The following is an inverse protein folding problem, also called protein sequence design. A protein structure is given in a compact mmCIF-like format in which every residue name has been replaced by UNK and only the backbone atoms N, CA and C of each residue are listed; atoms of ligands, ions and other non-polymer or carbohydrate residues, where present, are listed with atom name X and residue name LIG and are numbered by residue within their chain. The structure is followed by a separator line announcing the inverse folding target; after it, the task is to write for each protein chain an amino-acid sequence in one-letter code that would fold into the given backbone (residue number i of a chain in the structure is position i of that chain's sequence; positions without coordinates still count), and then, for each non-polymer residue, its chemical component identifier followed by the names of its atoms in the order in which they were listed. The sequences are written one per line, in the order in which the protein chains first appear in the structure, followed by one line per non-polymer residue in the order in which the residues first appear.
data_IF_739090729224
#
_entry.id   IF_739090729224
#
_cell.length_a   1.000
_cell.length_b   1.000
_cell.length_c   1.000
_cell.angle_alpha   90.00
_cell.angle_beta   90.00
_cell.angle_gamma   90.00
#
_symmetry.space_group_name_H-M   'P 1'
#
loop_
_entity.id
_entity.type
_entity.pdbx_description
1 polymer ?
#
# COMPACT_ATOMS: atom_id res chain seq x y z
N UNK A 1 -14.45 -31.99 -3.22
CA UNK A 1 -14.06 -30.79 -2.74
C UNK A 1 -14.31 -29.87 -2.94
N UNK A 2 -14.63 -29.19 -2.34
CA UNK A 2 -15.02 -27.42 -2.94
C UNK A 2 -14.23 -26.80 -4.25
N UNK A 3 -13.14 -27.11 -4.36
CA UNK A 3 -12.29 -26.63 -5.24
C UNK A 3 -12.44 -27.39 -6.36
N UNK A 4 -12.72 -28.31 -6.43
CA UNK A 4 -12.38 -29.45 -8.08
C UNK A 4 -13.36 -29.27 -8.87
N UNK A 5 -14.60 -28.03 -9.16
CA UNK A 5 -14.96 -27.20 -9.79
C UNK A 5 -14.95 -25.34 -9.67
N UNK A 6 -14.59 -25.59 -10.60
CA UNK A 6 -14.30 -24.28 -11.29
C UNK A 6 -15.86 -23.50 -10.37
N UNK A 7 -15.86 -21.82 -9.85
CA UNK A 7 -17.05 -21.24 -9.97
C UNK A 7 -16.98 -20.40 -11.58
N UNK A 8 -18.30 -20.87 -12.29
CA UNK A 8 -18.09 -20.21 -13.51
C UNK A 8 -18.52 -18.62 -13.73
N UNK A 9 -18.02 -18.32 -15.06
CA UNK A 9 -18.48 -17.02 -15.35
C UNK A 9 -19.71 -16.57 -15.03
N UNK A 10 -20.58 -15.43 -14.46
CA UNK A 10 -21.55 -15.25 -14.43
C UNK A 10 -21.86 -14.74 -15.85
N UNK A 11 -23.23 -14.89 -16.20
CA UNK A 11 -23.55 -14.85 -17.98
C UNK A 11 -23.37 -13.53 -18.17
N UNK A 12 -23.54 -11.94 -17.49
CA UNK A 12 -23.28 -10.82 -17.87
C UNK A 12 -21.87 -10.15 -16.99
N UNK A 13 -21.15 -11.05 -16.89
CA UNK A 13 -19.31 -10.50 -16.40
C UNK A 13 -19.73 -10.58 -15.40
N UNK A 14 -20.63 -10.70 -14.51
CA UNK A 14 -20.78 -10.13 -12.90
C UNK A 14 -22.20 -10.66 -12.46
N UNK A 15 -22.28 -11.48 -11.29
CA UNK A 15 -23.47 -11.65 -10.27
C UNK A 15 -23.85 -10.55 -9.42
N UNK A 16 -25.10 -9.89 -9.64
CA UNK A 16 -25.96 -8.99 -8.65
C UNK A 16 -26.64 -9.90 -7.65
N UNK A 17 -26.59 -9.00 -6.38
CA UNK A 17 -28.13 -8.96 -5.64
C UNK A 17 -29.27 -9.44 -6.16
N UNK A 18 -30.10 -10.93 -5.82
CA UNK A 18 -31.40 -11.25 -6.41
C UNK A 18 -31.36 -11.93 -7.58
N UNK A 19 -29.90 -12.15 -8.63
CA UNK A 19 -29.92 -12.59 -9.60
C UNK A 19 -29.98 -14.18 -9.03
N UNK A 20 -30.63 -14.99 -10.41
CA UNK A 20 -30.42 -16.37 -10.48
C UNK A 20 -28.65 -16.98 -10.84
N UNK A 21 -27.77 -18.01 -10.26
CA UNK A 21 -26.82 -18.18 -10.81
C UNK A 21 -26.61 -19.70 -10.50
N UNK A 22 -26.30 -20.27 -11.42
CA UNK A 22 -26.00 -21.86 -11.78
C UNK A 22 -24.42 -21.85 -10.72
N UNK A 23 -23.75 -21.30 -10.26
CA UNK A 23 -22.94 -21.67 -9.52
C UNK A 23 -23.23 -21.34 -7.49
N UNK A 24 -24.07 -21.08 -7.73
CA UNK A 24 -24.93 -21.19 -6.33
C UNK A 24 -24.31 -22.20 -5.42
N UNK A 25 -24.78 -23.77 -5.65
CA UNK A 25 -23.82 -24.62 -4.83
C UNK A 25 -22.71 -24.62 -4.13
N UNK A 26 -22.28 -24.50 -5.45
CA UNK A 26 -20.16 -24.29 -5.63
C UNK A 26 -19.76 -23.22 -5.09
N UNK A 27 -20.00 -21.88 -5.03
CA UNK A 27 -20.42 -20.51 -4.23
C UNK A 27 -20.58 -20.84 -2.60
N UNK A 28 -21.65 -21.54 -2.27
CA UNK A 28 -22.02 -21.54 -1.01
C UNK A 28 -21.14 -22.58 -0.11
N UNK A 29 -21.05 -23.50 -1.26
CA UNK A 29 -20.20 -24.38 -0.49
C UNK A 29 -18.38 -23.94 -0.30
N UNK A 30 -18.15 -23.39 -1.02
CA UNK A 30 -16.55 -22.87 -1.00
C UNK A 30 -16.97 -21.64 0.26
N UNK A 31 -17.89 -21.19 0.44
CA UNK A 31 -17.76 -19.83 1.42
C UNK A 31 -18.07 -20.73 2.97
N UNK A 32 -18.68 -21.20 2.90
CA UNK A 32 -18.65 -22.08 4.21
C UNK A 32 -17.17 -22.84 4.51
N UNK A 33 -16.43 -23.45 3.85
CA UNK A 33 -15.18 -24.20 3.82
C UNK A 33 -14.23 -22.93 4.16
N UNK A 34 -14.63 -22.12 3.50
CA UNK A 34 -13.62 -20.43 3.94
C UNK A 34 -13.89 -19.70 5.14
N UNK A 35 -15.13 -20.55 5.86
CA UNK A 35 -15.44 -19.70 7.04
C UNK A 35 -16.32 -18.51 6.65
N UNK A 36 -16.29 -18.02 5.33
CA UNK A 36 -17.38 -16.76 5.37
C UNK A 36 -18.90 -16.75 5.38
N UNK A 37 -19.51 -18.13 5.34
CA UNK A 37 -20.81 -18.50 5.30
C UNK A 37 -21.02 -19.35 5.99
N UNK A 38 -22.05 -18.79 7.60
CA UNK A 38 -21.93 -19.53 8.67
C UNK A 38 -23.68 -20.52 8.53
N UNK A 39 -24.36 -20.28 7.31
CA UNK A 39 -25.40 -20.86 7.53
C UNK A 39 -25.49 -22.34 7.06
N UNK A 40 -26.39 -23.15 8.49
CA UNK A 40 -26.49 -24.81 7.77
C UNK A 40 -27.94 -25.06 6.95
N UNK A 41 -27.93 -25.65 5.98
CA UNK A 41 -28.90 -25.76 5.14
C UNK A 41 -28.93 -25.75 3.61
N UNK A 42 -29.89 -25.79 2.79
CA UNK A 42 -29.46 -25.75 1.26
C UNK A 42 -29.26 -24.37 0.86
N UNK A 43 -28.34 -24.35 -0.37
CA UNK A 43 -28.54 -22.66 -0.78
C UNK A 43 -29.62 -22.32 -1.16
N UNK A 44 -29.45 -21.05 -1.28
CA UNK A 44 -30.87 -21.14 -1.82
C UNK A 44 -30.77 -20.45 -3.65
N UNK A 45 -32.24 -20.10 -3.94
CA UNK A 45 -32.54 -20.44 -5.25
C UNK A 45 -31.63 -18.93 -5.81
N UNK A 46 -32.21 -17.89 -5.23
CA UNK A 46 -30.82 -17.00 -5.96
C UNK A 46 -29.81 -16.32 -5.46
N UNK A 47 -29.18 -15.55 -5.77
CA UNK A 47 -28.11 -15.40 -5.03
C UNK A 47 -28.86 -13.87 -4.28
N UNK A 48 -28.84 -14.13 -2.97
CA UNK A 48 -29.30 -13.21 -1.79
C UNK A 48 -29.32 -13.87 -0.60
N UNK A 49 -29.62 -12.95 0.39
CA UNK A 49 -29.63 -13.24 2.06
C UNK A 49 -28.08 -13.30 2.41
N UNK A 50 -28.48 -14.03 3.45
CA UNK A 50 -26.59 -14.28 3.88
C UNK A 50 -25.61 -14.73 2.80
N UNK A 51 -25.55 -15.06 1.59
CA UNK A 51 -25.28 -15.56 1.02
C UNK A 51 -24.28 -14.40 -0.02
N UNK A 52 -25.28 -13.54 0.29
CA UNK A 52 -24.60 -11.54 -0.34
C UNK A 52 -23.31 -11.25 0.91
N UNK A 53 -23.95 -11.23 1.86
CA UNK A 53 -23.36 -11.21 3.17
C UNK A 53 -21.71 -11.74 3.39
N UNK A 54 -22.01 -13.04 2.86
CA UNK A 54 -20.56 -14.14 3.61
C UNK A 54 -19.85 -13.78 1.80
N UNK A 55 -20.32 -13.34 0.33
CA UNK A 55 -19.53 -12.20 -0.12
C UNK A 55 -19.05 -11.39 0.34
N UNK A 56 -20.00 -10.52 0.63
CA UNK A 56 -19.24 -9.06 0.89
C UNK A 56 -17.91 -9.50 2.27
N UNK A 57 -18.00 -10.58 3.26
CA UNK A 57 -17.18 -10.83 4.30
C UNK A 57 -15.77 -11.26 3.58
N UNK A 58 -15.87 -12.27 2.47
CA UNK A 58 -15.14 -12.57 1.53
C UNK A 58 -14.17 -11.55 1.04
N UNK A 59 -14.96 -10.66 -0.07
CA UNK A 59 -14.26 -9.49 -0.03
C UNK A 59 -13.42 -9.35 0.40
N UNK A 60 -14.25 -8.56 1.46
CA UNK A 60 -12.77 -7.79 2.72
C UNK A 60 -11.72 -8.67 2.76
N UNK A 61 -12.07 -9.33 3.38
CA UNK A 61 -10.78 -10.45 3.63
C UNK A 61 -9.57 -10.91 2.55
N UNK A 62 -10.19 -10.56 1.47
CA UNK A 62 -8.98 -10.19 0.15
C UNK A 62 -9.13 -8.82 -0.44
N UNK A 63 -8.75 -7.87 -0.20
CA UNK A 63 -8.49 -6.94 -0.50
C UNK A 63 -9.44 -6.32 -1.68
N UNK A 64 -10.81 -6.71 -1.63
CA UNK A 64 -11.96 -5.93 -2.56
C UNK A 64 -12.85 -5.08 -1.80
N UNK A 65 -13.33 -4.37 -2.58
CA UNK A 65 -14.68 -3.29 -1.96
C UNK A 65 -15.78 -4.85 -1.89
N UNK A 66 -16.41 -4.24 -0.95
CA UNK A 66 -17.32 -5.39 0.18
C UNK A 66 -18.89 -4.96 -0.58
N UNK A 67 -18.44 -5.02 -1.80
CA UNK A 67 -19.69 -4.82 -2.73
C UNK A 67 -21.14 -5.37 -2.43
N UNK A 68 -20.38 -7.55 -2.31
CA UNK A 68 -21.38 -8.49 -2.44
C UNK A 68 -21.40 -8.82 -4.08
N UNK A 69 -21.04 -7.66 -5.29
CA UNK A 69 -21.10 -8.25 -6.86
C UNK A 69 -19.64 -9.06 -7.00
N UNK A 70 -20.36 -10.31 -7.36
CA UNK A 70 -19.47 -11.29 -8.11
C UNK A 70 -18.74 -11.38 -9.17
N UNK A 71 -18.00 -10.08 -9.41
CA UNK A 71 -17.23 -9.44 -10.72
C UNK A 71 -16.22 -9.95 -10.27
N UNK A 72 -14.93 -9.61 -12.13
CA UNK A 72 -13.83 -10.52 -12.34
C UNK A 72 -12.89 -10.82 -10.74
N UNK A 73 -12.96 -9.90 -10.46
CA UNK A 73 -11.75 -9.97 -9.33
C UNK A 73 -12.42 -10.78 -8.30
N UNK A 74 -13.29 -10.46 -7.69
CA UNK A 74 -14.08 -11.74 -6.81
C UNK A 74 -13.92 -13.43 -6.98
N UNK A 75 -14.11 -13.16 -8.43
CA UNK A 75 -14.43 -14.71 -9.28
C UNK A 75 -12.52 -15.32 -9.31
N UNK A 76 -12.24 -14.62 -9.72
CA UNK A 76 -10.68 -14.53 -9.44
C UNK A 76 -9.93 -15.07 -7.94
N UNK A 77 -10.21 -14.30 -7.07
CA UNK A 77 -9.97 -14.64 -5.51
C UNK A 77 -10.88 -16.23 -5.38
N UNK A 78 -12.01 -16.09 -5.69
CA UNK A 78 -12.87 -17.45 -5.23
C UNK A 78 -12.40 -18.63 -5.95
N UNK A 79 -11.75 -18.39 -7.04
CA UNK A 79 -10.90 -19.52 -7.41
C UNK A 79 -9.59 -19.70 -6.94
N UNK A 80 -8.69 -19.23 -6.42
CA UNK A 80 -7.44 -19.32 -6.35
C UNK A 80 -7.19 -20.85 -5.48
N UNK A 81 -7.00 -21.49 -5.69
CA UNK A 81 -6.69 -23.28 -4.89
C UNK A 81 -6.33 -23.18 -3.38
N UNK A 82 -6.55 -23.96 -2.71
CA UNK A 82 -6.58 -23.28 -0.87
C UNK A 82 -4.79 -24.19 -0.52
N UNK A 83 -4.07 -24.76 -1.43
CA UNK A 83 -2.68 -24.60 -1.79
C UNK A 83 -2.24 -23.57 -1.94
N UNK A 84 -2.30 -22.60 -3.32
CA UNK A 84 -1.54 -20.85 -2.95
C UNK A 84 -1.79 -20.15 -1.86
N UNK A 85 -3.03 -20.41 -1.23
CA UNK A 85 -3.07 -19.84 -0.14
C UNK A 85 -2.40 -20.17 1.12
N UNK A 86 -2.37 -21.70 1.43
CA UNK A 86 -1.22 -22.48 2.47
C UNK A 86 -0.10 -21.86 2.23
N UNK A 87 0.43 -21.78 0.68
CA UNK A 87 1.71 -21.46 0.45
C UNK A 87 2.25 -19.43 0.73
N UNK A 88 1.31 -18.79 0.53
CA UNK A 88 0.95 -17.28 0.76
C UNK A 88 1.38 -17.51 2.54
N UNK A 89 0.78 -17.84 3.26
CA UNK A 89 0.98 -18.13 4.26
C UNK A 89 2.50 -18.63 5.01
N UNK A 90 2.91 -19.39 4.40
CA UNK A 90 4.08 -20.14 4.55
C UNK A 90 5.35 -18.88 4.13
N UNK A 91 5.11 -18.32 3.05
CA UNK A 91 5.76 -17.16 2.50
C UNK A 91 5.68 -15.88 3.43
N UNK A 92 4.65 -15.64 4.40
CA UNK A 92 4.58 -14.30 4.98
C UNK A 92 5.08 -15.06 6.13
N UNK A 93 4.92 -15.77 6.56
CA UNK A 93 5.42 -16.63 8.03
C UNK A 93 7.40 -16.83 7.56
N UNK A 94 7.64 -17.04 6.57
CA UNK A 94 9.22 -16.90 6.66
C UNK A 94 9.60 -15.40 5.88
N UNK A 95 8.89 -14.52 5.75
CA UNK A 95 9.39 -13.28 5.95
C UNK A 95 9.22 -12.50 7.28
N UNK A 96 8.21 -12.90 8.37
CA UNK A 96 8.44 -11.98 9.34
C UNK A 96 9.42 -12.67 10.83
N UNK A 97 10.35 -13.88 10.15
CA UNK A 97 11.45 -14.28 10.40
C UNK A 97 12.87 -13.17 10.27
N UNK A 98 12.42 -12.35 8.85
CA UNK A 98 13.44 -11.48 8.61
C UNK A 98 13.38 -10.17 9.23
N UNK A 99 11.90 -9.93 9.50
CA UNK A 99 11.52 -8.38 10.14
C UNK A 99 12.07 -8.37 11.79
N UNK A 100 12.79 -7.34 11.81
CA UNK A 100 13.15 -6.97 12.98
C UNK A 100 12.19 -6.97 13.80
N UNK A 101 12.31 -7.36 15.08
CA UNK A 101 11.64 -7.27 16.06
C UNK A 101 11.74 -5.71 16.69
N UNK A 102 11.45 -4.79 16.52
CA UNK A 102 11.71 -3.56 16.81
C UNK A 102 11.38 -3.23 18.44
N UNK A 103 12.18 -3.16 19.45
CA UNK A 103 11.68 -3.22 21.15
C UNK A 103 11.64 -1.31 21.19
N UNK A 104 11.08 -0.80 20.40
CA UNK A 104 10.30 0.20 20.18
C UNK A 104 8.73 0.89 20.52
N UNK A 105 8.79 1.95 21.61
CA UNK A 105 7.53 2.08 21.95
C UNK A 105 6.54 2.36 20.71
N UNK A 106 6.97 2.62 19.63
CA UNK A 106 5.76 2.95 19.33
C UNK A 106 6.51 3.39 17.69
N UNK A 107 5.65 2.44 16.26
CA UNK A 107 6.36 2.08 15.12
C UNK A 107 4.85 2.53 14.38
N UNK A 108 5.63 2.50 12.92
CA UNK A 108 4.89 2.43 11.48
C UNK A 108 5.11 1.57 11.15
N UNK A 109 3.89 0.95 10.05
CA UNK A 109 4.25 -0.26 9.44
C UNK A 109 3.31 0.03 8.19
N UNK A 110 4.01 0.17 7.19
CA UNK A 110 3.44 0.45 5.49
C UNK A 110 3.18 -1.79 4.72
N UNK A 111 2.16 -1.61 4.93
CA UNK A 111 1.98 -3.01 3.97
C UNK A 111 1.75 -3.08 2.63
N UNK A 112 2.73 -3.17 1.88
CA UNK A 112 2.50 -2.68 0.21
C UNK A 112 1.14 -3.56 -0.38
N UNK A 113 1.24 -5.08 -0.21
CA UNK A 113 -0.10 -5.91 -1.11
C UNK A 113 -1.20 -5.75 -0.05
N UNK A 114 -1.32 -4.91 0.92
CA UNK A 114 -2.90 -4.37 1.03
C UNK A 114 -3.40 -3.05 1.26
N UNK A 115 -2.04 -2.14 0.81
CA UNK A 115 -2.29 -0.89 0.63
C UNK A 115 -2.65 -0.41 1.47
N UNK A 116 -2.36 -0.63 2.96
CA UNK A 116 -2.20 0.06 4.73
C UNK A 116 -1.25 0.21 4.94
N UNK A 117 -1.54 1.52 5.95
CA UNK A 117 -0.54 1.76 6.91
C UNK A 117 -1.16 1.88 7.86
N UNK A 118 -0.48 1.34 9.04
CA UNK A 118 -0.50 1.13 10.64
C UNK A 118 0.52 1.46 11.87
N UNK A 119 -0.02 2.45 12.37
CA UNK A 119 0.72 2.95 13.77
C UNK A 119 0.55 2.67 14.87
N UNK A 120 1.20 1.69 15.56
CA UNK A 120 1.14 1.11 16.69
C UNK A 120 1.44 1.92 17.86
N UNK A 121 1.48 1.40 19.03
CA UNK A 121 2.19 1.73 20.26
C UNK A 121 2.30 0.33 21.33
N UNK A 122 3.66 1.37 21.82
CA UNK A 122 3.38 -0.08 22.82
C UNK A 122 3.76 0.02 24.51
N UNK A 123 2.54 0.12 25.30
CA UNK A 123 2.28 0.21 26.69
C UNK A 123 2.11 -0.95 27.14
N UNK A 124 3.03 -0.78 28.52
CA UNK A 124 2.57 -2.26 29.77
C UNK A 124 3.11 -3.67 28.84
N UNK A 125 3.80 -3.50 28.00
CA UNK A 125 4.23 -4.85 27.00
C UNK A 125 2.96 -5.12 26.14
N UNK A 126 1.74 -4.74 26.30
CA UNK A 126 0.50 -4.47 24.98
C UNK A 126 0.83 -3.61 23.45
N UNK A 127 0.83 -4.28 22.16
CA UNK A 127 0.86 -3.11 20.90
C UNK A 127 -0.72 -3.04 20.67
N UNK A 128 -1.01 -1.24 20.95
CA UNK A 128 -2.28 -1.06 20.26
C UNK A 128 -1.71 -0.28 19.08
N UNK A 129 -2.97 -0.41 18.25
CA UNK A 129 -3.01 0.15 16.82
C UNK A 129 -3.80 1.26 17.05
N UNK A 130 -3.09 2.34 17.41
CA UNK A 130 -3.58 3.73 17.14
C UNK A 130 -3.86 4.69 16.06
N UNK A 131 -3.35 4.07 14.72
CA UNK A 131 -4.12 4.68 13.52
C UNK A 131 -3.54 3.49 12.63
N UNK A 132 -4.70 3.55 11.42
CA UNK A 132 -5.24 2.42 10.24
C UNK A 132 -6.04 3.27 9.49
N UNK A 133 -4.95 3.56 8.16
CA UNK A 133 -5.67 3.83 6.89
C UNK A 133 -4.67 3.31 5.34
N UNK A 134 -6.13 3.92 4.37
CA UNK A 134 -5.44 3.20 3.22
C UNK A 134 -3.70 4.27 2.53
N UNK A 135 -3.22 3.75 1.79
CA UNK A 135 -2.06 4.13 1.09
C UNK A 135 -2.43 3.82 -0.27
N UNK A 136 -1.38 4.95 -0.90
CA UNK A 136 -1.21 4.63 -2.41
C UNK A 136 -0.01 4.47 -2.44
N UNK A 137 0.85 3.21 -2.71
CA UNK A 137 2.06 2.79 -3.47
C UNK A 137 2.62 2.82 -4.54
N UNK A 138 3.70 2.73 -4.79
CA UNK A 138 4.59 2.67 -5.93
C UNK A 138 3.80 1.48 -7.29
N UNK A 139 3.79 2.31 -8.70
CA UNK A 139 3.52 1.44 -9.59
C UNK A 139 4.11 0.34 -10.11
N UNK A 140 3.54 -1.20 -10.12
CA UNK A 140 3.69 -2.21 -9.90
C UNK A 140 5.07 -2.53 -11.06
N UNK A 141 4.51 -1.68 -12.30
CA UNK A 141 5.40 -2.23 -13.50
C UNK A 141 6.70 -1.20 -13.45
N UNK A 142 6.49 0.07 -13.17
CA UNK A 142 7.39 1.19 -13.56
C UNK A 142 8.36 1.65 -12.10
N UNK A 143 7.70 1.63 -11.06
CA UNK A 143 8.37 2.53 -9.72
C UNK A 143 7.85 1.69 -8.43
N UNK A 144 8.33 0.60 -8.27
CA UNK A 144 7.80 -0.06 -7.20
C UNK A 144 8.39 0.90 -5.77
N UNK A 145 7.58 0.50 -4.87
CA UNK A 145 7.84 0.88 -3.55
C UNK A 145 8.87 -0.13 -3.16
N UNK A 146 10.59 0.31 -2.88
CA UNK A 146 10.92 -0.81 -2.08
C UNK A 146 10.58 -1.27 -0.58
N UNK A 147 11.00 -2.82 -0.10
CA UNK A 147 11.21 -2.77 1.25
C UNK A 147 12.03 -2.76 1.67
N UNK A 148 12.25 -2.01 3.23
CA UNK A 148 13.11 -1.73 4.21
C UNK A 148 12.60 -1.11 5.50
N UNK A 149 13.77 -0.95 6.45
CA UNK A 149 12.99 -0.05 7.46
C UNK A 149 14.25 1.07 7.65
N UNK A 150 13.30 2.05 8.13
CA UNK A 150 14.11 3.53 8.84
C UNK A 150 13.75 4.10 9.67
N UNK A 151 13.89 5.07 10.50
CA UNK A 151 13.16 6.10 11.21
C UNK A 151 12.82 7.59 10.81
N UNK A 152 12.17 7.37 11.20
CA UNK A 152 10.78 8.85 11.32
C UNK A 152 11.53 9.63 12.08
N UNK A 153 12.13 10.58 11.23
CA UNK A 153 13.19 11.95 11.91
C UNK A 153 12.61 13.09 11.88
N UNK A 154 11.35 13.33 10.86
CA UNK A 154 11.25 14.99 10.45
C UNK A 154 9.41 14.72 9.64
N UNK A 155 9.00 15.97 10.33
CA UNK A 155 7.34 16.11 9.45
C UNK A 155 8.20 17.81 8.57
N UNK A 156 7.61 17.68 7.73
CA UNK A 156 7.44 18.72 6.73
C UNK A 156 6.03 19.51 6.60
N UNK A 157 5.81 20.55 7.24
CA UNK A 157 4.42 21.28 6.69
C UNK A 157 4.73 22.12 5.31
N UNK A 158 3.85 22.09 4.17
CA UNK A 158 3.29 22.48 3.15
C UNK A 158 4.90 22.71 2.68
N UNK A 159 4.92 21.38 2.25
CA UNK A 159 6.22 20.94 1.51
C UNK A 159 6.49 21.66 -0.22
N UNK A 160 7.52 21.66 -0.51
CA UNK A 160 8.26 21.69 -1.67
C UNK A 160 8.35 20.56 -2.41
N UNK A 161 7.66 20.63 -3.66
CA UNK A 161 8.02 19.06 -4.59
C UNK A 161 9.25 19.37 -5.36
N UNK A 162 10.56 19.24 -4.25
CA UNK A 162 11.57 18.79 -5.50
C UNK A 162 11.35 17.58 -6.62
N UNK A 163 10.97 18.18 -8.60
CA UNK A 163 10.51 16.86 -9.29
C UNK A 163 11.55 16.10 -9.21
N UNK A 164 11.84 14.95 -9.03
CA UNK A 164 13.03 14.03 -9.40
C UNK A 164 13.64 14.29 -10.59
N UNK A 165 14.56 14.43 -11.02
CA UNK A 165 15.19 14.04 -12.96
C UNK A 165 14.62 12.86 -13.73
N UNK A 166 13.77 12.01 -13.30
CA UNK A 166 13.35 11.07 -13.80
C UNK A 166 12.14 11.23 -14.24
N UNK A 167 11.33 11.84 -13.43
CA UNK A 167 9.41 12.17 -13.30
C UNK A 167 9.75 13.20 -14.48
N UNK A 168 11.06 14.44 -14.38
CA UNK A 168 10.66 15.50 -14.63
C UNK A 168 11.20 15.36 -15.98
N UNK A 169 12.14 14.76 -16.89
CA UNK A 169 12.41 13.96 -17.89
C UNK A 169 11.26 13.24 -18.35
N UNK A 170 11.17 12.58 -18.09
CA UNK A 170 9.62 11.64 -18.13
C UNK A 170 8.24 11.93 -18.46
N UNK A 171 8.02 13.05 -18.13
CA UNK A 171 6.49 13.61 -17.57
C UNK A 171 6.52 14.57 -17.49
N UNK A 172 7.22 15.59 -16.92
CA UNK A 172 6.71 16.97 -16.84
C UNK A 172 7.20 17.60 -17.93
N UNK A 173 8.88 17.84 -18.06
CA UNK A 173 9.10 18.33 -19.39
C UNK A 173 8.51 18.10 -21.03
N UNK A 174 7.91 16.85 -21.06
CA UNK A 174 7.20 16.66 -22.51
C UNK A 174 5.84 17.22 -22.64
N UNK A 175 5.52 17.33 -21.34
CA UNK A 175 3.92 18.09 -20.41
C UNK A 175 4.40 19.42 -21.10
N UNK A 176 5.22 20.14 -20.33
CA UNK A 176 5.28 21.12 -20.31
C UNK A 176 5.42 22.21 -21.49
N UNK A 177 5.98 21.49 -22.84
CA UNK A 177 6.54 21.60 -23.76
C UNK A 177 5.13 21.78 -24.72
N UNK A 178 3.98 20.77 -24.33
CA UNK A 178 2.75 20.53 -25.39
C UNK A 178 1.82 21.88 -24.51
N UNK A 179 1.63 22.03 -23.01
CA UNK A 179 0.73 22.70 -22.25
C UNK A 179 1.89 24.00 -21.37
N UNK A 180 2.28 25.00 -22.20
CA UNK A 180 3.40 25.86 -21.34
C UNK A 180 2.39 26.06 -20.21
N UNK A 181 1.34 26.69 -20.50
CA UNK A 181 0.35 27.09 -19.36
C UNK A 181 0.16 26.34 -17.93
N UNK A 182 0.79 24.90 -18.26
CA UNK A 182 0.57 23.93 -17.02
C UNK A 182 1.40 24.18 -15.80
N UNK A 183 2.62 25.00 -15.93
CA UNK A 183 3.78 25.29 -15.68
C UNK A 183 3.10 26.37 -14.55
N UNK A 184 2.46 27.73 -14.40
CA UNK A 184 1.60 28.74 -13.99
C UNK A 184 0.82 27.85 -13.11
N UNK A 185 0.26 27.26 -14.06
CA UNK A 185 -1.05 26.11 -13.27
C UNK A 185 -0.66 25.20 -11.75
N UNK A 186 0.16 24.65 -12.44
CA UNK A 186 0.51 23.73 -11.06
C UNK A 186 1.80 24.61 -9.64
N UNK A 187 2.07 25.97 -9.83
CA UNK A 187 2.74 26.68 -9.30
C UNK A 187 4.38 26.04 -9.54
N UNK A 188 4.48 25.90 -10.45
CA UNK A 188 6.26 25.13 -11.16
C UNK A 188 7.01 26.59 -10.76
N UNK A 189 8.19 26.61 -10.04
CA UNK A 189 9.18 26.98 -10.49
C UNK A 189 11.03 26.21 -11.04
N UNK A 190 11.50 26.72 -12.17
CA UNK A 190 12.65 26.80 -12.18
C UNK A 190 13.76 27.49 -11.02
N UNK A 191 14.94 26.28 -10.52
CA UNK A 191 16.09 26.58 -9.43
C UNK A 191 17.18 25.92 -9.73
N UNK A 192 18.35 27.40 -10.07
CA UNK A 192 19.56 27.19 -10.58
C UNK A 192 20.05 26.69 -9.27
N UNK A 193 21.23 25.71 -9.48
CA UNK A 193 22.44 24.85 -8.97
C UNK A 193 22.48 25.55 -7.34
N UNK A 194 22.78 26.91 -7.77
CA UNK A 194 22.99 27.68 -6.51
C UNK A 194 21.62 27.79 -5.26
N UNK A 195 20.62 27.17 -5.86
CA UNK A 195 19.24 26.67 -4.74
C UNK A 195 18.18 28.54 -4.89
N UNK A 196 18.54 29.20 -6.30
CA UNK A 196 17.76 30.61 -6.45
C UNK A 196 17.03 30.06 -7.30
N UNK A 197 15.74 30.81 -7.31
CA UNK A 197 14.34 30.84 -8.77
C UNK A 197 15.05 31.11 -9.77
N UNK A 198 14.97 30.74 -10.80
CA UNK A 198 15.43 31.35 -12.02
C UNK A 198 14.06 32.13 -12.52
N UNK A 199 13.82 33.14 -13.22
CA UNK A 199 12.56 33.49 -14.10
C UNK A 199 11.99 32.83 -14.41
N UNK A 200 10.61 33.08 -15.16
CA UNK A 200 9.41 32.25 -15.85
C UNK A 200 9.93 31.68 -17.16
N UNK A 201 9.07 30.68 -17.26
CA UNK A 201 8.85 29.82 -18.21
C UNK A 201 9.75 30.22 -19.46
N UNK A 202 10.44 29.23 -19.83
CA UNK A 202 11.07 29.66 -21.37
C UNK A 202 11.67 27.92 -21.92
N UNK A 203 11.67 27.83 -22.92
CA UNK A 203 12.27 26.99 -23.63
C UNK A 203 13.70 26.40 -23.10
N UNK A 204 14.97 27.81 -22.82
CA UNK A 204 16.32 27.62 -22.36
C UNK A 204 16.26 27.10 -20.78
N UNK A 205 15.36 27.18 -20.69
CA UNK A 205 14.65 26.87 -19.13
C UNK A 205 14.61 24.93 -19.16
N UNK A 206 13.87 24.91 -19.91
CA UNK A 206 13.53 23.59 -19.92
C UNK A 206 14.50 22.61 -20.59
N UNK A 207 15.12 22.93 -21.36
CA UNK A 207 16.95 22.66 -21.81
C UNK A 207 17.31 22.28 -20.61
N UNK A 208 17.83 23.22 -20.06
CA UNK A 208 18.38 23.16 -18.63
C UNK A 208 18.16 22.62 -17.80
N UNK A 209 17.08 21.92 -17.51
CA UNK A 209 16.45 21.19 -16.55
C UNK A 209 17.21 19.58 -17.17
N UNK A 210 16.56 19.77 -18.65
CA UNK A 210 16.99 18.39 -19.64
C UNK A 210 18.25 18.42 -19.13
N UNK A 211 19.49 18.99 -19.09
CA UNK A 211 20.81 18.96 -19.18
C UNK A 211 21.47 18.78 -17.59
N UNK A 212 20.31 18.95 -16.83
CA UNK A 212 20.12 18.74 -15.23
C UNK A 212 21.07 20.00 -14.50
N UNK A 213 21.39 21.05 -15.42
CA UNK A 213 21.70 22.76 -14.79
C UNK A 213 20.55 23.28 -14.25
N UNK A 214 19.26 23.20 -14.20
CA UNK A 214 18.43 23.80 -13.10
C UNK A 214 17.63 22.27 -12.83
N UNK A 215 16.40 22.63 -11.70
CA UNK A 215 15.58 21.42 -11.47
C UNK A 215 14.19 21.91 -11.44
N UNK A 216 12.80 21.65 -11.42
CA UNK A 216 11.67 22.28 -11.69
C UNK A 216 11.47 21.88 -10.03
N UNK A 217 10.72 22.37 -9.33
CA UNK A 217 10.23 22.29 -7.98
C UNK A 217 9.09 22.88 -8.34
N UNK A 218 8.12 22.10 -7.42
CA UNK A 218 6.37 22.71 -7.27
C UNK A 218 6.41 23.56 -5.96
N UNK A 219 6.03 24.90 -5.87
CA UNK A 219 5.17 25.68 -4.83
C UNK A 219 4.33 25.01 -3.71
N UNK A 220 4.40 25.05 -2.20
CA UNK A 220 3.34 24.45 -1.39
C UNK A 220 1.77 25.24 -1.88
N UNK A 221 0.88 24.44 -1.76
CA UNK A 221 -0.27 24.85 -2.04
C UNK A 221 -1.83 23.61 -2.54
N UNK A 222 -2.78 23.78 -2.85
CA UNK A 222 -3.94 22.93 -3.09
C UNK A 222 -3.15 22.23 -4.08
N UNK A 223 -2.37 22.41 -5.23
CA UNK A 223 -2.25 21.58 -6.14
C UNK A 223 -0.57 20.89 -6.16
N UNK A 224 -0.11 21.09 -5.13
CA UNK A 224 1.43 20.39 -5.00
C UNK A 224 1.18 18.85 -4.38
N UNK A 225 1.59 18.08 -5.92
CA UNK A 225 1.85 16.73 -5.37
C UNK A 225 1.81 16.00 -4.21
N UNK A 226 2.90 16.57 -3.15
CA UNK A 226 3.22 15.83 -1.87
C UNK A 226 1.98 16.44 -0.70
N UNK A 227 0.91 16.99 -1.20
CA UNK A 227 -0.42 18.05 -0.43
C UNK A 227 0.65 18.85 0.24
N UNK A 228 -0.15 18.97 1.96
CA UNK A 228 0.30 20.10 2.60
C UNK A 228 1.03 19.33 3.77
N UNK A 229 1.45 18.15 3.84
CA UNK A 229 2.65 17.79 4.88
C UNK A 229 3.08 16.38 4.17
N UNK A 230 4.69 16.36 4.84
CA UNK A 230 5.19 15.20 3.94
C UNK A 230 5.94 14.80 5.68
N UNK A 231 6.47 13.50 5.61
CA UNK A 231 6.69 12.42 6.99
C UNK A 231 8.05 12.09 6.42
N UNK A 232 8.93 12.06 6.79
CA UNK A 232 10.50 11.64 6.19
C UNK A 232 11.13 10.83 7.20
N UNK A 233 11.74 10.12 6.79
CA UNK A 233 12.43 8.74 7.10
C UNK A 233 13.48 8.86 6.37
N UNK A 234 15.03 9.24 6.37
CA UNK A 234 15.82 9.02 5.40
C UNK A 234 16.27 8.07 4.78
N UNK A 235 16.33 7.34 3.89
CA UNK A 235 17.04 6.44 3.63
C UNK A 235 17.38 6.55 1.73
N UNK A 236 18.02 5.49 1.28
CA UNK A 236 18.66 5.90 -0.12
C UNK A 236 18.21 5.69 -0.71
N UNK A 237 16.53 5.45 -1.22
CA UNK A 237 15.52 5.36 -2.17
C UNK A 237 14.63 6.81 -1.90
N UNK A 238 15.34 7.73 -1.45
CA UNK A 238 14.58 9.01 -0.93
C UNK A 238 12.99 8.37 -1.11
N UNK A 239 12.77 7.28 -0.42
CA UNK A 239 11.07 7.34 -0.34
C UNK A 239 10.30 8.26 1.06
N UNK A 240 9.23 8.90 1.19
CA UNK A 240 8.90 9.49 2.55
C UNK A 240 6.96 9.04 2.31
N UNK A 241 5.98 9.22 3.45
CA UNK A 241 4.41 9.60 3.35
C UNK A 241 4.58 10.80 3.05
N UNK A 242 3.49 11.20 2.23
CA UNK A 242 2.91 12.46 2.28
C UNK A 242 1.45 12.37 1.92
N UNK A 243 1.11 13.64 2.43
CA UNK A 243 -0.33 13.67 1.14
C UNK A 243 -0.30 13.76 -0.10
N UNK A 244 -1.43 14.55 -0.61
CA UNK A 244 -2.56 14.31 -1.93
C UNK A 244 -3.48 15.20 -2.24
N UNK A 245 -3.20 16.00 -3.60
CA UNK A 245 -4.10 16.81 -3.94
C UNK A 245 -5.49 15.79 -4.58
N UNK A 246 -5.54 14.61 -4.51
CA UNK A 246 -6.32 13.53 -5.67
C UNK A 246 -6.87 12.24 -4.43
N UNK A 247 -7.62 12.51 -3.29
CA UNK A 247 -8.05 11.40 -2.34
C UNK A 247 -8.91 10.97 -3.09
N UNK A 248 -9.47 10.91 -4.17
CA UNK A 248 -10.86 9.45 -4.54
C UNK A 248 -9.84 8.61 -5.07
N UNK A 249 -8.37 8.47 -5.03
CA UNK A 249 -7.86 7.48 -5.62
C UNK A 249 -7.54 6.57 -4.07
N UNK A 250 -7.69 6.99 -3.32
CA UNK A 250 -8.25 5.72 -2.19
C UNK A 250 -9.19 4.33 -2.55
N UNK A 251 -10.51 5.29 -2.87
CA UNK A 251 -11.85 4.31 -3.40
C UNK A 251 -11.24 3.18 -4.12
N UNK A 252 -9.89 3.11 -4.56
CA UNK A 252 -9.87 2.11 -5.69
C UNK A 252 -9.44 0.60 -4.67
N UNK A 253 -10.04 -0.13 -5.18
CA UNK A 253 -9.12 -1.73 -4.77
C UNK A 253 -7.76 -1.45 -4.53
N UNK A 254 -7.09 -1.31 -5.89
CA UNK A 254 -5.61 -1.60 -6.42
C UNK A 254 -4.99 -0.24 -6.38
N UNK A 255 -4.30 0.23 -5.82
CA UNK A 255 -3.60 1.39 -5.54
C UNK A 255 -2.49 1.30 -5.58
N UNK A 256 -1.72 1.01 -6.89
CA UNK A 256 -0.62 1.23 -7.19
C UNK A 256 -0.18 2.52 -8.15
N UNK A 257 -0.27 3.60 -7.80
CA UNK A 257 -0.46 4.61 -8.58
C UNK A 257 0.91 5.49 -8.41
N UNK A 258 1.92 5.62 -7.50
CA UNK A 258 3.05 6.67 -7.21
C UNK A 258 3.95 6.17 -7.92
N UNK A 259 5.07 7.21 -7.82
CA UNK A 259 6.45 7.07 -8.19
C UNK A 259 6.90 6.61 -7.65
N UNK A 260 6.83 5.60 -6.49
CA UNK A 260 7.89 4.93 -5.32
C UNK A 260 7.24 5.26 -4.00
N UNK A 261 7.38 6.75 -3.48
CA UNK A 261 6.45 7.56 -2.45
C UNK A 261 5.27 6.92 -1.58
N UNK A 262 4.82 6.90 -0.60
CA UNK A 262 3.25 6.35 -0.22
C UNK A 262 2.52 7.59 -0.09
N UNK A 263 1.40 7.55 -0.39
CA UNK A 263 0.13 8.65 0.03
C UNK A 263 -0.18 7.93 0.96
N UNK A 264 -0.67 8.80 1.69
CA UNK A 264 -1.73 8.68 2.91
C UNK A 264 -2.84 9.57 3.04
N UNK A 265 -3.90 8.41 3.38
CA UNK A 265 -5.59 9.06 2.98
C UNK A 265 -5.89 10.29 4.11
N UNK A 266 -5.27 9.57 5.26
CA UNK A 266 -5.74 11.00 6.62
C UNK A 266 -4.70 11.28 7.32
N UNK A 267 -3.83 12.24 6.56
CA UNK A 267 -2.35 12.84 6.71
C UNK A 267 -2.50 13.73 8.26
N UNK A 268 -4.05 14.55 8.56
CA UNK A 268 -3.65 14.97 10.46
C UNK A 268 -3.66 13.68 11.52
N UNK A 269 -4.55 12.87 10.83
CA UNK A 269 -4.57 11.34 12.10
C UNK A 269 -3.33 10.61 12.14
N UNK A 270 -2.11 10.38 10.91
CA UNK A 270 -0.58 10.35 11.22
C UNK A 270 -0.43 11.13 11.69
N UNK A 271 0.04 12.89 11.37
CA UNK A 271 0.58 13.86 12.06
C UNK A 271 0.17 13.83 13.52
N UNK A 272 -0.99 13.67 14.41
CA UNK A 272 -1.13 13.65 15.35
C UNK A 272 -0.37 11.94 16.82
N UNK A 273 -0.15 11.17 15.64
CA UNK A 273 0.51 10.11 16.38
C UNK A 273 2.17 10.18 16.04
N UNK A 274 2.71 10.66 15.19
CA UNK A 274 3.65 11.20 14.51
C UNK A 274 4.51 12.50 15.70
N UNK A 275 3.79 13.37 16.12
CA UNK A 275 4.22 14.64 16.96
C UNK A 275 3.29 14.38 18.38
N UNK A 276 2.88 12.76 18.79
CA UNK A 276 2.30 12.76 20.64
C UNK A 276 3.12 12.95 20.96
N UNK A 277 4.58 12.97 21.15
CA UNK A 277 5.62 13.35 21.97
C UNK A 277 6.03 14.75 22.20
N UNK A 278 5.44 15.54 20.96
CA UNK A 278 5.42 16.89 20.60
C UNK A 278 4.48 17.99 21.62
N UNK A 279 4.55 18.28 22.71
CA UNK A 279 3.19 19.10 23.39
C UNK A 279 2.72 20.30 23.10
N UNK A 280 3.50 20.40 21.96
CA UNK A 280 2.79 22.25 21.70
C UNK A 280 1.96 22.20 19.99
N UNK A 281 1.89 20.26 19.82
CA UNK A 281 1.42 19.72 18.16
C UNK A 281 0.22 19.41 18.33
N UNK A 282 -0.81 20.42 18.94
CA UNK A 282 -2.10 20.07 19.19
C UNK A 282 -2.57 19.78 17.52
N UNK A 283 -3.66 19.28 17.38
CA UNK A 283 -4.57 18.99 15.99
C UNK A 283 -4.85 20.19 15.44
N UNK A 284 -5.65 21.14 16.27
CA UNK A 284 -5.74 22.88 15.61
C UNK A 284 -4.05 23.06 14.96
N UNK A 285 -3.21 23.41 15.90
CA UNK A 285 -1.75 23.78 15.25
C UNK A 285 -1.13 22.92 13.85
N UNK A 286 -1.74 21.15 13.83
CA UNK A 286 -0.87 20.56 12.90
C UNK A 286 -1.79 21.19 11.88
N UNK A 287 -3.78 21.43 11.64
CA UNK A 287 -4.43 21.87 10.39
C UNK A 287 -3.61 23.15 10.09
N UNK A 288 -3.59 24.32 10.99
CA UNK A 288 -3.16 25.26 10.60
C UNK A 288 -2.09 25.72 9.80
N UNK A 289 -0.50 24.66 10.42
CA UNK A 289 0.99 24.50 9.88
C UNK A 289 0.62 23.96 8.73
N UNK A 290 -0.36 23.01 8.13
CA UNK A 290 -0.41 22.26 7.25
C UNK A 290 -1.23 23.76 5.89
N UNK A 291 -2.07 24.40 6.52
CA UNK A 291 -2.76 25.47 5.69
C UNK A 291 -1.65 26.61 5.20
N UNK A 292 -0.52 26.92 6.13
CA UNK A 292 0.18 27.93 6.50
C UNK A 292 0.54 28.60 4.87
N UNK A 293 0.89 27.65 3.92
CA UNK A 293 1.13 27.62 2.44
C UNK A 293 2.95 27.93 2.73
N UNK A 294 3.76 28.03 3.56
CA UNK A 294 5.19 28.16 4.10
C UNK A 294 6.06 26.89 4.63
N UNK A 295 6.34 26.46 4.13
CA UNK A 295 7.13 25.27 3.85
C UNK A 295 7.81 25.21 5.32
N UNK A 296 7.87 24.61 6.20
CA UNK A 296 8.89 24.32 7.69
C UNK A 296 8.68 22.68 8.10
N UNK A 297 9.68 22.60 8.55
CA UNK A 297 10.09 21.21 8.77
C UNK A 297 10.51 21.26 10.30
N UNK A 298 10.17 20.44 11.17
CA UNK A 298 10.26 20.12 12.51
C UNK A 298 10.84 18.62 12.48
N UNK A 299 11.83 18.62 13.04
CA UNK A 299 12.41 17.35 13.46
C UNK A 299 12.35 17.13 14.68
N UNK A 300 11.66 15.57 14.98
CA UNK A 300 10.96 14.90 15.88
C UNK A 300 12.21 14.62 17.09
N UNK A 301 12.07 14.85 18.16
CA UNK A 301 12.48 14.92 19.34
C UNK A 301 13.52 13.61 19.80
N UNK A 302 12.51 12.19 19.75
CA UNK A 302 12.83 10.96 19.70
C UNK A 302 12.36 10.21 18.24
N UNK A 303 13.29 9.93 17.56
CA UNK A 303 13.00 9.01 15.97
C UNK A 303 12.38 7.81 16.66
N UNK A 304 11.53 7.19 15.66
CA UNK A 304 10.83 5.93 15.73
C UNK A 304 10.93 5.02 14.57
N UNK A 305 10.77 3.79 14.64
CA UNK A 305 10.99 2.59 13.64
C UNK A 305 10.00 3.24 12.48
N UNK A 306 10.12 3.09 11.13
CA UNK A 306 8.80 3.01 9.92
C UNK A 306 9.69 1.99 9.20
N UNK A 307 8.67 0.48 8.90
CA UNK A 307 8.80 -0.33 8.26
C UNK A 307 8.17 -0.74 6.92
N UNK A 308 8.47 -0.74 5.73
CA UNK A 308 8.14 -0.82 4.51
C UNK A 308 7.93 -2.15 4.46
N UNK A 309 6.99 -2.67 4.68
CA UNK A 309 6.82 -4.31 4.33
C UNK A 309 5.96 -4.96 3.47
N UNK A 310 6.11 -6.43 3.09
CA UNK A 310 5.61 -6.71 1.60
C UNK A 310 5.10 -8.04 2.25
N UNK A 311 3.69 -8.58 2.75
CA UNK A 311 3.12 -10.04 3.49
C UNK A 311 1.53 -9.68 2.88
N UNK A 312 1.08 -11.17 1.48
CA UNK A 312 -0.33 -11.31 0.95
C UNK A 312 -1.01 -11.86 1.94
N UNK A 313 -0.59 -12.41 2.80
CA UNK A 313 -1.02 -13.03 4.09
C UNK A 313 -0.71 -12.19 5.70
N UNK A 314 -2.26 -11.68 5.83
CA UNK A 314 -1.84 -11.31 7.54
C UNK A 314 -3.33 -11.62 8.43
N UNK A 315 -2.88 -11.74 9.91
CA UNK A 315 -4.05 -12.14 10.41
C UNK A 315 -4.56 -10.50 11.22
N UNK A 316 -6.18 -10.49 11.18
CA UNK A 316 -6.65 -9.38 11.69
C UNK A 316 -8.42 -9.84 12.19
N UNK A 317 -8.27 -9.11 13.75
CA UNK A 317 -9.66 -9.99 14.21
C UNK A 317 -9.87 -11.35 14.21
N UNK A 318 -8.94 -12.07 14.47
CA UNK A 318 -8.90 -13.30 14.86
C UNK A 318 -8.71 -14.00 13.22
N UNK A 319 -8.78 -13.50 12.26
CA UNK A 319 -9.49 -14.10 10.66
C UNK A 319 -8.20 -13.78 9.49
N UNK A 320 -8.04 -14.99 8.75
CA UNK A 320 -6.50 -14.52 8.08
C UNK A 320 -7.50 -14.04 6.38
N UNK A 321 -6.26 -12.69 6.19
CA UNK A 321 -6.76 -11.72 5.14
C UNK A 321 -5.79 -12.07 4.03
N UNK A 322 -6.15 -11.99 2.95
CA UNK A 322 -5.07 -12.64 1.74
C UNK A 322 -5.75 -11.24 0.42
N UNK A 323 -3.96 -10.90 0.51
CA UNK A 323 -3.80 -9.92 -0.74
C UNK A 323 -2.99 -10.11 -2.21
N UNK A 324 -3.38 -9.80 -3.22
CA UNK A 324 -2.46 -9.78 -4.47
C UNK A 324 -1.00 -9.60 -4.23
N UNK A 325 0.13 -10.79 -4.67
CA UNK A 325 1.02 -10.43 -4.98
C UNK A 325 1.60 -9.11 -6.19
N UNK A 326 0.93 -8.05 -5.54
CA UNK A 326 1.14 -7.61 -6.97
C UNK A 326 2.44 -6.50 -7.69
N UNK A 327 3.85 -6.75 -6.95
CA UNK A 327 4.89 -7.06 -7.34
C UNK A 327 5.74 -8.18 -7.56
N UNK A 328 5.17 -9.27 -7.13
CA UNK A 328 5.45 -10.31 -7.71
C UNK A 328 6.74 -11.28 -6.59
N UNK A 329 6.40 -10.41 -5.60
CA UNK A 329 7.54 -10.79 -4.10
C UNK A 329 7.73 -12.23 -3.66
N UNK A 330 6.36 -12.86 -4.00
CA UNK A 330 5.98 -13.95 -3.53
C UNK A 330 6.32 -14.97 -4.15
N UNK A 331 6.81 -14.85 -5.67
CA UNK A 331 6.50 -15.97 -6.50
C UNK A 331 8.44 -15.83 -6.44
N UNK A 332 9.28 -14.49 -6.31
CA UNK A 332 10.39 -14.52 -6.10
C UNK A 332 11.02 -15.29 -5.00
N UNK A 333 9.89 -14.78 -4.02
CA UNK A 333 10.84 -15.48 -2.69
C UNK A 333 10.45 -17.58 -2.87
N UNK A 334 9.16 -17.74 -3.59
CA UNK A 334 8.85 -19.45 -3.51
C UNK A 334 9.87 -19.88 -4.33
N UNK A 335 10.59 -19.44 -5.35
CA UNK A 335 11.37 -19.81 -6.39
C UNK A 335 12.56 -20.21 -5.78
N UNK A 336 12.88 -18.76 -4.96
CA UNK A 336 14.35 -18.96 -4.10
C UNK A 336 13.92 -20.54 -2.81
N UNK A 337 13.58 -20.15 -2.18
CA UNK A 337 13.14 -21.60 -1.38
C UNK A 337 12.78 -22.67 -1.97
N UNK A 338 12.55 -23.18 -3.14
CA UNK A 338 12.57 -24.68 -4.13
C UNK A 338 14.04 -24.40 -4.25
N UNK A 339 15.01 -23.64 -4.99
CA UNK A 339 16.16 -24.04 -5.47
C UNK A 339 16.72 -24.24 -4.45
N UNK A 340 16.64 -23.64 -3.20
CA UNK A 340 17.38 -23.89 -1.94
C UNK A 340 17.16 -25.43 -1.38
N UNK A 341 16.02 -25.87 -1.48
CA UNK A 341 15.97 -26.87 -0.68
C UNK A 341 16.33 -28.08 -2.17
N UNK A 342 16.09 -27.87 -3.03
CA UNK A 342 16.70 -29.00 -4.45
C UNK A 342 17.87 -29.01 -4.51
N UNK A 343 18.97 -27.79 -3.70
CA UNK A 343 20.20 -27.91 -3.79
C UNK A 343 20.99 -28.72 -2.40
N UNK A 344 20.10 -28.43 -1.34
CA UNK A 344 20.18 -29.46 -0.35
C UNK A 344 20.31 -31.06 -0.27
N UNK A 345 18.89 -31.24 -0.84
CA UNK A 345 18.76 -32.90 -1.15
C UNK A 345 19.93 -32.90 -2.44
N UNK A 346 19.86 -32.39 -3.09
CA UNK A 346 21.15 -32.84 -4.46
C UNK A 346 22.68 -33.25 -3.44
N UNK A 347 22.75 -32.57 -2.43
CA UNK A 347 24.01 -32.16 -1.53
C UNK A 347 23.84 -33.25 -0.43
N UNK A 348 23.27 -34.25 0.06
CA UNK A 348 22.79 -35.62 0.64
C UNK A 348 22.50 -34.56 2.29
N UNK A 349 22.55 -33.24 2.36
CA UNK A 349 22.80 -32.79 3.63
C UNK A 349 20.99 -33.13 4.36
N UNK A 350 19.75 -33.65 3.52
CA UNK A 350 18.62 -33.95 4.38
C UNK A 350 18.44 -35.49 4.46
N UNK A 351 18.94 -35.94 5.12
CA UNK A 351 18.75 -37.08 5.95
C UNK A 351 18.85 -36.97 7.35
N UNK A 352 17.81 -36.17 7.97
CA UNK A 352 17.51 -35.90 9.45
C UNK A 352 16.28 -36.00 9.50
N UNK A 353 15.67 -37.87 9.05
CA UNK A 353 14.50 -37.88 9.85
C UNK A 353 13.95 -37.56 11.11
N UNK A 354 13.26 -37.01 11.36
CA UNK A 354 12.23 -36.61 12.47
C UNK A 354 11.18 -38.08 12.42
N UNK A 355 11.83 -39.19 12.91
CA UNK A 355 10.72 -40.21 13.42
C UNK A 355 9.75 -39.83 14.21
N UNK A 356 8.71 -39.10 14.03
CA UNK A 356 7.50 -38.71 14.86
C UNK A 356 7.16 -40.42 15.91
N UNK A 357 7.68 -40.36 16.26
CA UNK A 357 6.80 -40.83 17.89
C UNK A 357 6.27 -40.24 18.71
N UNK A 358 5.10 -40.71 18.32
CA UNK A 358 4.05 -40.43 19.41
C UNK A 358 2.43 -40.62 18.79
#
# INVERSE_FOLDING_TARGET
PAWLKALPAPADGKLQPGQTYAGIPVLSQRLKALGDLRANGAPPARYEGGLVDAVKSFQERHGLTPDGVVGKGTLEQLNVPPEFRVRQIELALERLRWTPLLPASRAIVVNIPEFRVRAYEVRDGKVEMKVAMNVIVGNAAKTRTPIFDAEMRFVEFSPYWNVPPSIARGETLPRLRREPGYFDQQGFEFVGRDGRVVGGFSEASLDAVQRGEMRIRQRPGARNALGDIKFIFPNPDNIYLHHTPTPQLFKRDRRDFSHGCIRVEEPVALAKFVLADEPDWTEERIVQAMAKGRSATLRLREPFPVVIAYTTAVVRDGRIHFFPDIYGHDKILDDALRQRSQSLSASGLVEIGVKSKY
#
